data_IF_853335361504
#
_entry.id   IF_853335361504
#
_cell.length_a   1.000
_cell.length_b   1.000
_cell.length_c   1.000
_cell.angle_alpha   90.00
_cell.angle_beta   90.00
_cell.angle_gamma   90.00
#
_symmetry.space_group_name_H-M   'P 1'
#
loop_
_entity.id
_entity.type
_entity.pdbx_description
1 polymer ?
#
# COMPACT_ATOMS: atom_id res chain seq x y z
N UNK A 1 5.18 -15.78 -15.22
CA UNK A 1 4.24 -14.42 -14.93
C UNK A 1 3.23 -14.16 -16.36
N UNK A 2 2.15 -14.06 -15.78
CA UNK A 2 0.97 -14.17 -16.93
C UNK A 2 1.38 -12.60 -18.01
N UNK A 3 1.39 -12.60 -19.41
CA UNK A 3 1.71 -11.36 -20.18
C UNK A 3 1.02 -10.26 -19.48
N UNK A 4 -0.34 -10.47 -18.91
CA UNK A 4 -1.01 -9.45 -18.36
C UNK A 4 -0.55 -8.98 -17.28
N UNK A 5 0.33 -9.77 -16.09
CA UNK A 5 0.94 -8.73 -15.33
C UNK A 5 2.53 -7.85 -15.69
N UNK A 6 2.62 -8.79 -16.77
CA UNK A 6 4.08 -7.77 -17.44
C UNK A 6 3.69 -6.51 -17.56
N UNK A 7 2.35 -6.63 -18.70
CA UNK A 7 1.87 -5.28 -19.12
C UNK A 7 1.29 -4.03 -17.79
N UNK A 8 1.00 -4.58 -16.57
CA UNK A 8 0.89 -3.64 -15.82
C UNK A 8 2.05 -3.16 -15.00
N UNK A 9 3.13 -4.02 -14.78
CA UNK A 9 4.36 -3.62 -14.31
C UNK A 9 4.81 -2.60 -15.45
N UNK A 10 5.04 -3.17 -16.36
CA UNK A 10 5.45 -1.44 -16.70
C UNK A 10 4.84 -0.47 -17.34
N UNK A 11 3.68 -0.83 -17.17
CA UNK A 11 2.24 0.62 -17.22
C UNK A 11 2.58 1.30 -15.75
N UNK A 12 2.93 0.50 -14.98
CA UNK A 12 3.34 1.59 -13.29
C UNK A 12 4.61 2.21 -13.68
N UNK A 13 5.89 1.53 -14.37
CA UNK A 13 6.71 2.43 -14.43
C UNK A 13 6.54 3.67 -15.32
N UNK A 14 5.69 3.57 -16.47
CA UNK A 14 5.52 4.80 -17.60
C UNK A 14 4.95 5.33 -16.62
N UNK A 15 3.75 5.16 -15.83
CA UNK A 15 3.17 6.47 -14.88
C UNK A 15 3.54 6.94 -14.37
N UNK A 16 4.35 5.95 -13.51
CA UNK A 16 5.58 6.51 -12.44
C UNK A 16 6.33 7.78 -13.07
N UNK A 17 7.00 7.27 -14.23
CA UNK A 17 7.98 8.08 -15.28
C UNK A 17 7.63 9.55 -15.68
N UNK A 18 6.63 8.89 -16.33
CA UNK A 18 5.73 10.43 -16.83
C UNK A 18 4.58 11.12 -16.26
N UNK A 19 4.17 10.63 -15.42
CA UNK A 19 2.51 10.59 -14.68
C UNK A 19 1.15 10.63 -15.84
N UNK A 20 0.41 10.73 -15.18
CA UNK A 20 -1.06 10.00 -16.22
C UNK A 20 -0.91 10.51 -17.39
N UNK A 21 -0.76 12.34 -17.46
CA UNK A 21 -0.28 13.09 -18.42
C UNK A 21 -0.12 12.90 -19.37
N UNK A 22 1.00 12.44 -19.17
CA UNK A 22 2.30 12.38 -20.01
C UNK A 22 2.31 10.87 -20.37
N UNK A 23 2.05 9.96 -20.14
CA UNK A 23 2.10 8.76 -20.23
C UNK A 23 1.16 8.69 -21.62
N UNK A 24 1.66 8.41 -22.99
CA UNK A 24 0.55 8.01 -24.23
C UNK A 24 0.86 6.27 -24.18
N UNK A 25 -0.33 6.58 -25.01
CA UNK A 25 -0.71 4.81 -25.25
C UNK A 25 0.18 4.11 -26.76
N UNK A 26 0.81 4.79 -26.93
CA UNK A 26 2.18 4.66 -27.62
C UNK A 26 3.44 3.85 -27.25
N UNK A 27 3.43 5.30 -25.81
CA UNK A 27 4.91 4.67 -25.18
C UNK A 27 4.53 3.60 -24.33
N UNK A 28 3.66 3.40 -23.52
CA UNK A 28 2.83 2.34 -23.11
C UNK A 28 3.54 1.09 -23.88
N UNK A 29 2.62 1.25 -25.25
CA UNK A 29 2.86 0.06 -26.14
C UNK A 29 4.34 -0.35 -26.50
N UNK A 30 5.00 0.92 -27.05
CA UNK A 30 6.58 0.76 -26.73
C UNK A 30 6.95 0.09 -25.43
N UNK A 31 7.00 0.62 -24.64
CA UNK A 31 7.79 -0.08 -23.13
C UNK A 31 7.05 -1.59 -22.85
N UNK A 32 5.79 -2.20 -23.37
CA UNK A 32 5.51 -3.23 -23.29
C UNK A 32 6.02 -4.22 -24.14
N UNK A 33 6.54 -4.21 -24.98
CA UNK A 33 7.11 -4.55 -26.35
C UNK A 33 5.87 -5.00 -27.71
N UNK A 34 5.27 -4.30 -27.71
CA UNK A 34 3.87 -4.62 -28.05
C UNK A 34 3.49 -3.42 -29.30
N UNK A 35 2.44 -2.98 -30.26
CA UNK A 35 1.98 -2.43 -31.21
C UNK A 35 0.72 -1.70 -30.65
N UNK A 36 0.68 -0.69 -30.80
CA UNK A 36 -0.13 0.31 -30.55
C UNK A 36 -2.05 -0.52 -30.49
N UNK A 37 -2.14 -1.30 -31.46
CA UNK A 37 -2.86 -2.29 -31.90
C UNK A 37 -3.59 -3.11 -30.76
N UNK A 38 -2.18 -3.92 -30.90
CA UNK A 38 -2.11 -5.26 -29.76
C UNK A 38 -1.68 -4.89 -28.37
N UNK A 39 -1.72 -3.92 -27.97
CA UNK A 39 -2.21 -2.76 -26.41
C UNK A 39 -3.62 -3.20 -26.49
N UNK A 40 -4.34 -3.24 -27.48
CA UNK A 40 -5.84 -2.36 -27.46
C UNK A 40 -6.57 -4.05 -27.50
N UNK A 41 -5.72 -4.96 -27.67
CA UNK A 41 -6.34 -6.23 -27.34
C UNK A 41 -6.77 -6.43 -25.92
N UNK A 42 -5.26 -5.79 -25.06
CA UNK A 42 -5.43 -6.34 -23.60
C UNK A 42 -6.40 -5.17 -22.75
N UNK A 43 -6.38 -3.96 -22.91
CA UNK A 43 -6.74 -3.00 -22.23
C UNK A 43 -7.41 -2.04 -23.45
N UNK A 44 -8.31 -2.33 -22.22
CA UNK A 44 -9.49 -0.92 -23.44
C UNK A 44 -8.84 0.81 -23.51
N UNK A 45 -8.91 1.45 -22.52
CA UNK A 45 -8.20 2.69 -22.76
C UNK A 45 -6.69 2.28 -21.36
N UNK A 46 -6.54 3.82 -21.44
CA UNK A 46 -5.49 4.29 -20.75
C UNK A 46 -5.66 4.20 -19.32
N UNK A 47 -7.13 4.95 -19.10
CA UNK A 47 -7.54 5.21 -17.77
C UNK A 47 -8.00 3.49 -17.39
N UNK A 48 -8.62 2.69 -17.96
CA UNK A 48 -8.49 1.23 -17.46
C UNK A 48 -7.62 0.72 -16.78
N UNK A 49 -6.06 1.31 -17.62
CA UNK A 49 -4.51 0.08 -17.05
C UNK A 49 -4.31 0.88 -15.80
N UNK A 50 -4.62 2.83 -15.80
CA UNK A 50 -3.86 2.73 -14.49
C UNK A 50 -4.71 2.19 -13.60
N UNK A 51 -6.26 1.98 -13.53
CA UNK A 51 -7.45 1.82 -12.16
C UNK A 51 -6.70 0.13 -12.23
N UNK A 52 -6.20 -0.45 -13.27
CA UNK A 52 -5.95 -2.00 -13.13
C UNK A 52 -4.21 -1.97 -12.25
N UNK A 53 -3.53 -0.85 -12.50
CA UNK A 53 -2.27 -1.39 -12.10
C UNK A 53 -3.07 -0.66 -10.58
N UNK A 54 -3.73 -0.19 -10.27
CA UNK A 54 -3.57 0.33 -8.71
C UNK A 54 -4.42 -0.63 -7.87
N UNK A 55 -5.45 -1.05 -8.60
CA UNK A 55 -6.73 -2.03 -7.78
C UNK A 55 -5.39 -3.35 -7.52
N UNK A 56 -4.43 -4.00 -8.46
CA UNK A 56 -3.67 -4.78 -8.04
C UNK A 56 -3.32 -4.80 -7.05
N UNK A 57 -2.06 -3.34 -7.08
CA UNK A 57 -1.28 -3.08 -5.72
C UNK A 57 -2.11 -3.08 -4.36
N UNK A 58 -3.70 -2.37 -4.58
CA UNK A 58 -4.51 -2.65 -3.65
C UNK A 58 -4.33 -4.40 -2.97
N UNK A 59 -4.76 -5.14 -3.96
CA UNK A 59 -4.69 -6.35 -3.54
C UNK A 59 -3.63 -7.05 -2.98
N UNK A 60 -2.54 -6.66 -3.42
CA UNK A 60 -1.07 -7.57 -2.80
C UNK A 60 -0.89 -6.83 -1.32
N UNK A 61 -1.15 -5.31 -1.55
CA UNK A 61 -1.50 -4.91 0.33
C UNK A 61 -2.04 -5.35 1.10
N UNK A 62 -3.40 -5.26 0.62
CA UNK A 62 -4.55 -6.16 1.55
C UNK A 62 -3.70 -7.92 1.91
N UNK A 63 -3.00 -8.40 1.63
CA UNK A 63 -2.47 -9.75 1.96
C UNK A 63 -1.52 -9.66 3.34
N UNK A 64 -1.21 -8.55 3.10
CA UNK A 64 -0.45 -7.79 4.82
C UNK A 64 -0.70 -7.79 5.85
N UNK A 65 -2.16 -7.97 5.60
CA UNK A 65 -2.70 -7.88 7.36
C UNK A 65 -2.86 -9.65 7.47
N UNK A 66 -2.41 -9.78 8.85
CA UNK A 66 -2.74 -11.52 9.13
C UNK A 66 -3.77 -11.66 9.67
N UNK A 67 -3.72 -13.44 8.60
CA UNK A 67 -4.87 -14.17 8.41
C UNK A 67 -4.72 -15.37 8.77
N UNK A 68 -5.54 -16.15 8.76
CA UNK A 68 -5.29 -17.83 9.33
C UNK A 68 -4.46 -18.06 10.44
N UNK A 69 -3.68 -18.67 10.46
CA UNK A 69 -2.58 -18.96 11.70
C UNK A 69 -1.92 -17.73 12.29
N UNK A 70 -1.68 -16.82 11.08
CA UNK A 70 -1.26 -15.33 11.59
C UNK A 70 -2.20 -14.49 12.62
N UNK A 71 -3.36 -15.15 12.05
CA UNK A 71 -4.31 -14.11 12.86
C UNK A 71 -4.55 -14.91 14.46
N UNK A 72 -3.69 -15.83 14.87
CA UNK A 72 -3.19 -16.17 16.28
C UNK A 72 -2.54 -15.48 16.90
N UNK A 73 -1.59 -14.82 16.67
CA UNK A 73 -0.19 -13.67 17.33
C UNK A 73 -1.10 -12.81 17.85
N UNK A 74 0.00 -12.49 19.18
CA UNK A 74 -0.67 -11.47 19.95
C UNK A 74 -0.91 -10.22 18.96
N UNK A 75 -1.67 -9.00 19.84
CA UNK A 75 -2.11 -7.81 18.70
C UNK A 75 -0.91 -7.03 18.36
N UNK A 76 0.25 -6.97 19.28
CA UNK A 76 1.49 -6.02 18.87
C UNK A 76 2.14 -6.84 17.88
N UNK A 77 2.00 -8.26 17.80
CA UNK A 77 2.67 -9.03 16.52
C UNK A 77 2.20 -8.33 14.69
N UNK A 78 0.92 -9.10 15.17
CA UNK A 78 0.40 -8.56 13.88
C UNK A 78 0.31 -7.39 13.27
N UNK A 79 0.49 -6.00 14.02
CA UNK A 79 0.35 -4.88 13.84
C UNK A 79 2.41 -4.29 13.26
N UNK A 80 3.08 -5.23 13.85
CA UNK A 80 4.33 -5.21 13.53
C UNK A 80 4.39 -5.93 12.26
N UNK A 81 4.13 -6.97 12.01
CA UNK A 81 3.84 -7.37 10.98
C UNK A 81 3.37 -7.11 9.70
N UNK A 82 1.90 -6.07 10.14
CA UNK A 82 1.28 -5.59 9.03
C UNK A 82 2.49 -4.09 8.74
N UNK A 83 2.59 -4.05 9.52
CA UNK A 83 3.53 -2.79 9.05
C UNK A 83 4.92 -2.73 8.19
N UNK A 84 5.62 -4.24 8.82
CA UNK A 84 6.94 -5.20 7.70
C UNK A 84 6.33 -4.86 6.51
N UNK A 85 5.33 -5.94 6.29
CA UNK A 85 4.64 -6.06 4.94
C UNK A 85 4.16 -4.96 4.36
N UNK A 86 3.87 -3.83 5.09
CA UNK A 86 3.26 -2.27 3.93
C UNK A 86 4.82 -2.16 3.39
N UNK A 87 5.46 -1.82 4.24
CA UNK A 87 6.84 -1.24 3.99
C UNK A 87 8.10 -1.67 3.26
N UNK A 88 7.84 -3.45 2.90
CA UNK A 88 8.19 -3.75 2.38
C UNK A 88 8.09 -3.63 0.93
N UNK A 89 6.55 -4.30 1.03
CA UNK A 89 5.90 -4.33 -0.35
C UNK A 89 5.76 -2.97 -1.03
N UNK A 90 6.38 -1.49 -0.55
CA UNK A 90 6.75 -0.57 -0.79
C UNK A 90 8.26 -0.13 -1.61
N UNK A 91 9.04 -0.93 -1.02
CA UNK A 91 10.06 -1.22 -1.52
C UNK A 91 10.36 -2.08 -2.69
N UNK A 92 9.32 -3.33 -2.71
CA UNK A 92 8.68 -4.08 -3.79
C UNK A 92 8.56 -3.27 -4.88
N UNK A 93 7.44 -2.90 -4.63
CA UNK A 93 6.80 -2.08 -5.92
C UNK A 93 6.97 -0.26 -6.17
N UNK A 94 7.84 -0.32 -6.32
CA UNK A 94 8.05 1.16 -5.98
C UNK A 94 7.17 2.18 -6.94
N UNK A 95 6.67 2.01 -8.19
CA UNK A 95 5.87 2.07 -9.22
C UNK A 95 4.75 2.26 -9.20
N UNK A 96 4.87 1.30 -8.85
CA UNK A 96 2.66 1.22 -7.90
C UNK A 96 2.41 1.99 -7.16
N UNK A 97 3.05 2.41 -6.00
CA UNK A 97 3.27 3.28 -4.96
C UNK A 97 3.47 3.94 -5.31
N UNK A 98 4.18 4.48 -6.42
CA UNK A 98 4.60 6.25 -6.93
C UNK A 98 3.37 6.89 -7.59
N UNK A 99 2.58 5.77 -8.40
CA UNK A 99 1.64 5.95 -8.82
C UNK A 99 0.39 6.46 -8.10
N UNK A 100 0.08 5.20 -6.90
CA UNK A 100 -1.25 5.51 -6.01
C UNK A 100 -0.87 6.81 -5.07
N UNK A 101 0.18 6.98 -4.55
CA UNK A 101 0.22 8.64 -3.93
C UNK A 101 -0.14 9.44 -4.81
N UNK A 102 0.36 9.48 -6.21
CA UNK A 102 -0.12 10.60 -7.25
C UNK A 102 -1.02 10.75 -8.23
N UNK A 103 -1.51 9.64 -8.39
CA UNK A 103 -2.84 9.55 -9.53
C UNK A 103 -3.94 9.15 -9.33
N UNK A 104 -4.30 8.64 -8.30
CA UNK A 104 -5.65 8.44 -7.67
C UNK A 104 -6.44 9.53 -8.41
N UNK A 105 -6.35 10.79 -7.93
CA UNK A 105 -7.03 12.35 -8.51
C UNK A 105 -7.23 12.25 -10.10
N UNK A 106 -6.75 11.20 -10.31
CA UNK A 106 -6.53 11.37 -11.89
C UNK A 106 -7.87 10.00 -12.88
N UNK A 107 -7.89 9.67 -11.88
CA UNK A 107 -8.90 8.68 -11.74
C UNK A 107 -10.79 8.86 -12.38
N UNK A 108 -10.90 8.08 -13.62
CA UNK A 108 -12.74 8.59 -14.19
C UNK A 108 -13.18 7.63 -12.66
N UNK A 109 -14.29 8.61 -12.60
CA UNK A 109 -14.95 8.73 -10.88
C UNK A 109 -15.57 7.42 -11.11
N UNK A 110 -15.65 6.40 -11.73
CA UNK A 110 -15.65 5.07 -11.46
C UNK A 110 -14.87 4.51 -11.38
N UNK A 111 -13.96 4.31 -11.45
CA UNK A 111 -12.79 3.71 -10.86
C UNK A 111 -11.88 4.15 -9.77
N UNK A 112 -12.21 5.07 -9.61
CA UNK A 112 -12.06 5.87 -8.59
C UNK A 112 -12.88 5.47 -7.33
N UNK A 113 -14.35 5.46 -7.03
CA UNK A 113 -15.00 4.69 -6.40
C UNK A 113 -14.36 3.37 -5.79
N UNK A 114 -14.22 2.60 -7.01
CA UNK A 114 -13.82 1.31 -7.06
C UNK A 114 -12.60 1.41 -5.83
N UNK A 115 -11.60 2.08 -6.43
CA UNK A 115 -10.19 2.30 -5.63
C UNK A 115 -10.55 2.57 -4.18
N UNK A 116 -11.59 3.03 -3.78
CA UNK A 116 -11.85 4.25 -2.89
C UNK A 116 -12.57 3.09 -1.19
N UNK A 117 -13.30 2.35 -2.64
CA UNK A 117 -13.77 1.10 -1.70
C UNK A 117 -12.61 0.13 -0.87
N UNK A 118 -11.78 -0.31 -2.14
CA UNK A 118 -10.80 -1.00 -1.76
C UNK A 118 -9.87 -0.45 -0.23
N UNK A 119 -9.38 1.02 -0.68
CA UNK A 119 -8.79 1.59 0.35
C UNK A 119 -9.46 1.56 1.96
N UNK A 120 -10.91 1.86 1.55
CA UNK A 120 -12.19 1.70 2.56
C UNK A 120 -11.98 0.15 3.61
N UNK A 121 -12.02 -1.08 2.86
CA UNK A 121 -11.66 -2.38 3.05
C UNK A 121 -10.65 -2.59 3.54
N UNK A 122 -9.47 -1.89 3.16
CA UNK A 122 -7.84 -1.91 4.03
C UNK A 122 -7.85 -1.63 5.39
N UNK A 123 -8.66 -0.08 5.34
CA UNK A 123 -8.49 0.47 6.59
C UNK A 123 -9.21 0.11 7.85
N UNK A 124 -10.61 -0.76 6.96
CA UNK A 124 -11.47 -1.55 8.27
C UNK A 124 -10.66 -2.20 8.50
N UNK A 125 -9.97 -3.03 7.99
CA UNK A 125 -8.99 -4.24 8.54
C UNK A 125 -7.84 -3.97 9.81
N UNK A 126 -7.67 -2.68 9.12
CA UNK A 126 -6.27 -2.22 10.45
C UNK A 126 -7.55 -1.41 11.44
N UNK A 127 -8.45 -0.89 11.37
CA UNK A 127 -9.35 -0.44 12.52
C UNK A 127 -9.51 -1.59 13.85
N UNK A 128 -10.07 -3.28 12.69
CA UNK A 128 -10.23 -4.44 13.04
C UNK A 128 -9.01 -4.36 14.52
N UNK A 129 -8.20 -4.38 13.62
CA UNK A 129 -6.57 -5.01 14.59
C UNK A 129 -6.43 -3.81 15.53
N UNK A 130 -6.44 -2.63 15.83
CA UNK A 130 -6.68 -1.95 16.60
C UNK A 130 -7.25 -2.00 17.87
N UNK A 131 -8.58 -2.45 17.31
CA UNK A 131 -9.85 -2.77 18.13
C UNK A 131 -9.80 -3.69 18.99
N UNK A 132 -8.90 -5.16 18.45
CA UNK A 132 -8.28 -5.95 18.81
C UNK A 132 -7.45 -5.81 20.21
N UNK A 133 -6.53 -5.33 19.73
CA UNK A 133 -5.31 -4.72 20.94
C UNK A 133 -6.18 -4.27 21.88
N UNK A 134 -7.25 -3.22 22.05
CA UNK A 134 -7.50 -2.44 23.05
C UNK A 134 -8.66 -3.70 23.15
N UNK A 135 -9.23 -4.27 23.01
CA UNK A 135 -9.81 -5.24 23.43
C UNK A 135 -9.26 -6.47 24.57
N UNK A 136 -8.03 -6.81 23.99
CA UNK A 136 -7.23 -7.98 24.52
C UNK A 136 -6.86 -7.10 25.36
N UNK A 137 -6.55 -5.74 26.09
CA UNK A 137 -5.57 -4.81 26.94
C UNK A 137 -4.59 -4.78 26.85
N UNK A 138 -3.87 -4.70 25.40
CA UNK A 138 -2.30 -5.15 24.41
C UNK A 138 -2.12 -3.18 24.61
N UNK A 139 -3.41 -2.48 23.91
CA UNK A 139 -3.36 -1.55 23.53
C UNK A 139 -4.17 -0.51 24.66
N UNK A 140 -3.39 0.87 24.82
CA UNK A 140 -4.15 1.46 26.02
C UNK A 140 -5.77 1.76 25.53
N UNK A 141 -6.64 2.12 26.34
CA UNK A 141 -8.23 1.91 26.20
C UNK A 141 -8.62 3.18 25.46
N UNK A 142 -7.99 4.18 25.65
CA UNK A 142 -8.41 5.76 25.28
C UNK A 142 -8.06 5.95 23.56
N UNK A 143 -7.28 5.02 23.09
CA UNK A 143 -6.88 4.82 21.37
C UNK A 143 -8.42 5.48 21.00
N UNK A 144 -8.50 6.60 19.96
CA UNK A 144 -9.30 6.31 19.10
C UNK A 144 -8.61 5.27 17.60
N UNK A 145 -9.30 4.09 17.33
CA UNK A 145 -8.93 3.14 16.18
C UNK A 145 -8.83 3.63 15.19
N UNK A 146 -9.72 4.40 14.44
CA UNK A 146 -9.82 5.07 13.35
C UNK A 146 -8.35 6.27 13.15
N UNK A 147 -8.65 7.41 14.32
CA UNK A 147 -7.40 8.32 14.10
C UNK A 147 -5.93 7.16 14.01
N UNK A 148 -5.60 6.39 15.54
CA UNK A 148 -4.84 5.20 15.18
C UNK A 148 -4.39 5.19 13.93
N UNK A 149 -5.05 4.50 13.06
CA UNK A 149 -5.07 4.01 12.06
C UNK A 149 -4.58 5.05 10.82
N UNK A 150 -4.84 6.18 10.56
CA UNK A 150 -4.84 7.34 9.99
C UNK A 150 -3.29 7.59 10.21
N UNK A 151 -2.89 7.70 11.75
CA UNK A 151 -1.57 8.11 12.08
C UNK A 151 -0.44 7.43 11.39
N UNK A 152 -0.96 5.65 12.00
CA UNK A 152 0.03 4.47 11.47
C UNK A 152 0.43 4.82 9.58
N UNK A 153 -0.46 4.77 8.87
CA UNK A 153 -0.67 4.87 7.41
C UNK A 153 0.05 5.81 6.74
N UNK A 154 -0.17 7.17 7.92
CA UNK A 154 1.10 8.34 7.60
C UNK A 154 2.14 8.17 7.64
N UNK A 155 2.92 7.74 8.67
CA UNK A 155 3.80 7.37 8.78
C UNK A 155 4.25 6.37 7.72
N UNK A 156 3.54 4.98 7.68
CA UNK A 156 4.34 4.51 7.03
C UNK A 156 4.63 5.08 5.04
N UNK A 157 3.38 5.50 4.90
CA UNK A 157 3.47 5.87 3.32
C UNK A 157 4.16 7.11 3.24
N UNK A 158 4.35 8.08 4.40
CA UNK A 158 5.86 8.94 4.39
C UNK A 158 6.92 8.08 3.91
N UNK A 159 7.28 7.35 4.13
CA UNK A 159 8.78 6.73 4.19
C UNK A 159 9.05 6.87 2.65
N UNK A 160 8.21 6.43 1.74
CA UNK A 160 8.08 6.21 0.54
C UNK A 160 8.84 8.19 -0.75
N UNK A 161 8.70 8.91 0.39
CA UNK A 161 8.85 10.08 0.30
C UNK A 161 10.59 10.51 0.34
N UNK A 162 11.39 9.56 0.83
CA UNK A 162 12.79 9.84 1.45
C UNK A 162 13.54 8.25 1.39
N UNK A 163 13.25 7.68 1.61
CA UNK A 163 13.95 5.98 1.57
C UNK A 163 14.90 6.38 -0.01
N UNK A 164 15.79 5.47 0.42
CA UNK A 164 16.57 5.21 -0.61
C UNK A 164 17.17 3.83 -0.50
N UNK A 165 17.30 3.03 -2.05
CA UNK A 165 17.78 1.50 -1.70
C UNK A 165 19.07 1.30 -1.44
N UNK A 166 19.94 2.44 -1.67
CA UNK A 166 21.04 2.96 -1.06
C UNK A 166 21.60 3.21 -0.51
N UNK A 167 20.57 4.01 0.61
CA UNK A 167 21.01 4.76 1.55
C UNK A 167 21.09 3.95 2.85
N UNK A 168 21.21 4.45 4.09
CA UNK A 168 22.21 3.96 5.25
C UNK A 168 21.24 3.10 6.02
N UNK A 169 20.28 3.20 5.78
CA UNK A 169 19.17 2.27 6.78
C UNK A 169 18.54 1.30 5.28
N UNK A 170 18.49 0.47 5.54
CA UNK A 170 17.79 -0.94 4.91
C UNK A 170 15.95 -0.70 5.46
N UNK A 171 15.39 -1.37 4.22
CA UNK A 171 13.81 -1.06 4.86
C UNK A 171 13.48 -2.04 5.44
N UNK A 172 13.85 -3.07 6.04
CA UNK A 172 13.69 -4.00 7.22
C UNK A 172 13.83 -2.84 7.64
N UNK A 173 15.19 -2.11 8.27
CA UNK A 173 15.61 -1.64 9.59
C UNK A 173 14.36 -0.81 9.77
N UNK A 174 14.07 -0.03 8.60
CA UNK A 174 13.86 0.96 8.61
C UNK A 174 11.67 0.40 9.41
N UNK A 175 11.17 -0.53 8.60
CA UNK A 175 9.88 -1.71 8.97
C UNK A 175 10.10 -1.70 10.90
N UNK A 176 11.35 -1.92 11.01
CA UNK A 176 11.62 -2.50 12.67
C UNK A 176 10.91 -1.29 13.15
N UNK A 177 11.84 -0.18 13.13
CA UNK A 177 12.04 1.16 14.04
C UNK A 177 10.40 2.43 13.94
N UNK A 178 9.99 1.96 12.93
CA UNK A 178 8.77 2.37 12.54
C UNK A 178 7.65 1.58 13.27
N UNK A 179 7.47 0.55 13.41
CA UNK A 179 7.07 -0.83 14.52
C UNK A 179 7.29 -0.13 15.69
N UNK A 180 8.26 0.13 16.41
CA UNK A 180 8.48 0.20 17.19
C UNK A 180 8.32 1.45 18.28
N UNK A 181 8.38 2.04 17.58
CA UNK A 181 7.45 3.89 17.44
C UNK A 181 6.15 3.47 17.09
N UNK A 182 5.53 2.85 16.49
CA UNK A 182 3.65 2.92 16.56
C UNK A 182 3.73 2.17 18.11
N UNK A 183 3.95 1.18 18.26
CA UNK A 183 4.31 0.37 19.28
C UNK A 183 4.07 0.80 20.76
N UNK A 184 5.33 1.58 20.74
CA UNK A 184 5.28 2.40 21.89
C UNK A 184 4.56 3.27 22.49
N UNK A 185 3.65 3.97 21.10
CA UNK A 185 2.86 4.94 21.32
C UNK A 185 0.88 4.58 21.57
N UNK A 186 0.87 2.95 21.41
CA UNK A 186 0.20 2.05 21.64
C UNK A 186 -0.18 1.69 23.08
N UNK A 187 1.12 1.04 23.26
CA UNK A 187 1.15 -0.27 24.81
C UNK A 187 0.56 1.30 25.49
N UNK A 188 0.13 0.36 26.62
CA UNK A 188 -0.42 0.78 28.40
C UNK A 188 0.59 1.47 28.74
N UNK A 189 0.84 3.03 28.82
CA UNK A 189 2.05 2.82 30.32
C UNK A 189 1.63 2.66 31.43
N UNK A 190 2.66 1.67 31.89
CA UNK A 190 2.93 1.52 33.14
C UNK A 190 2.20 2.56 34.14
N UNK A 191 1.22 2.32 35.06
CA UNK A 191 0.84 2.91 36.48
C UNK A 191 2.62 3.52 36.93
N UNK A 192 3.02 4.62 36.94
CA UNK A 192 3.80 5.06 37.76
C UNK A 192 3.32 4.96 38.99
N UNK A 193 3.32 4.17 39.88
CA UNK A 193 3.06 4.10 41.03
C UNK A 193 4.25 4.79 42.17
#
# INVERSE_FOLDING_TARGET
MSRRAEILERAAEVFNELGYRGASVEELARRVGLRKGSLYHHVRSKEQLLGEVLLRGMELLHGGIPRGEAAKLPPEEKVRAAIRFHLEWMAAEPHVTGVFLREVRNLPPRLRRRLQAEVKGFEARWVALIREGIAAGAFRPDLDPKFTVYAILGLVNSVHRWYRPDGRLSMKRIADLCADLVLGGLRRRAAHG
#
